data_IF_827608722411
#
_entry.id   IF_827608722411
#
_cell.length_a   1.000
_cell.length_b   1.000
_cell.length_c   1.000
_cell.angle_alpha   90.00
_cell.angle_beta   90.00
_cell.angle_gamma   90.00
#
_symmetry.space_group_name_H-M   'P 1'
#
loop_
_entity.id
_entity.type
_entity.pdbx_description
1 polymer ?
#
# COMPACT_ATOMS: atom_id res chain seq x y z
N UNK A 1 6.94 -17.75 -17.06
CA UNK A 1 5.76 -17.75 -17.14
C UNK A 1 4.88 -18.82 -17.58
N UNK A 2 4.50 -19.71 -17.10
CA UNK A 2 3.40 -21.16 -17.13
C UNK A 2 3.03 -21.35 -15.86
N UNK A 3 3.60 -20.61 -14.30
CA UNK A 3 3.03 -21.12 -13.06
C UNK A 3 1.50 -20.56 -12.85
N UNK A 4 1.04 -19.55 -12.82
CA UNK A 4 0.14 -18.27 -12.61
C UNK A 4 -1.09 -18.75 -13.22
N UNK A 5 -1.43 -19.89 -14.38
CA UNK A 5 -2.36 -19.32 -15.17
C UNK A 5 -3.05 -20.69 -15.02
N UNK A 6 -2.64 -21.53 -14.07
CA UNK A 6 -3.23 -23.17 -14.20
C UNK A 6 -4.21 -23.27 -13.05
N UNK A 7 -3.96 -21.97 -11.69
CA UNK A 7 -4.92 -22.58 -10.91
C UNK A 7 -6.44 -21.13 -10.67
N UNK A 8 -7.53 -20.99 -11.46
CA UNK A 8 -8.63 -20.57 -11.17
C UNK A 8 -9.21 -20.80 -10.01
N UNK A 9 -8.61 -19.40 -8.72
CA UNK A 9 -9.33 -19.38 -7.72
C UNK A 9 -8.51 -19.68 -7.18
N UNK A 10 -6.73 -19.76 -6.68
CA UNK A 10 -6.06 -19.55 -5.44
C UNK A 10 -5.57 -17.71 -5.18
N UNK A 11 -5.64 -17.26 -6.25
CA UNK A 11 -5.96 -15.90 -5.76
C UNK A 11 -6.68 -15.07 -5.16
N UNK A 12 -7.59 -15.80 -5.19
CA UNK A 12 -8.86 -15.89 -3.63
C UNK A 12 -8.48 -16.10 -2.47
N UNK A 13 -7.58 -17.31 -2.63
CA UNK A 13 -7.81 -17.67 -1.03
C UNK A 13 -6.26 -17.07 -0.38
N UNK A 14 -5.45 -16.71 -1.24
CA UNK A 14 -4.33 -15.56 -0.45
C UNK A 14 -5.01 -14.28 -0.44
N UNK A 15 -5.63 -13.68 -1.06
CA UNK A 15 -6.49 -12.55 -0.73
C UNK A 15 -7.28 -12.52 0.85
N UNK A 16 -7.85 -13.76 0.94
CA UNK A 16 -7.99 -13.94 2.42
C UNK A 16 -7.28 -14.28 3.81
N UNK A 17 -6.16 -14.05 3.59
CA UNK A 17 -5.55 -14.18 4.58
C UNK A 17 -5.68 -12.68 5.34
N UNK A 18 -6.74 -12.71 6.51
CA UNK A 18 -7.15 -11.26 7.19
C UNK A 18 -5.55 -10.79 7.80
N UNK A 19 -4.56 -10.07 7.05
CA UNK A 19 -3.47 -9.89 8.14
C UNK A 19 -4.40 -7.88 8.30
N UNK A 20 -4.89 -8.01 9.38
CA UNK A 20 -5.33 -6.31 9.58
C UNK A 20 -3.77 -6.39 10.69
N UNK A 21 -3.50 -5.07 9.65
CA UNK A 21 -2.09 -4.67 10.09
C UNK A 21 -2.98 -3.32 10.39
N UNK A 22 -2.69 -2.79 11.55
CA UNK A 22 -2.62 -1.72 12.31
C UNK A 22 -1.66 -1.16 12.24
N UNK A 23 -1.80 -0.04 11.54
CA UNK A 23 -0.23 0.66 11.20
C UNK A 23 -0.22 1.34 12.47
N UNK A 24 1.00 1.62 13.61
CA UNK A 24 1.10 2.08 14.82
C UNK A 24 1.60 3.59 15.06
N UNK A 25 0.57 4.09 15.20
CA UNK A 25 0.85 5.56 15.11
C UNK A 25 1.76 5.84 16.27
N UNK A 26 3.43 6.38 15.75
CA UNK A 26 4.14 7.33 16.40
C UNK A 26 4.01 8.44 16.71
N UNK A 27 4.71 9.26 17.49
CA UNK A 27 4.56 10.47 18.60
C UNK A 27 3.62 11.50 17.40
N UNK A 28 4.33 11.89 16.41
CA UNK A 28 3.91 12.81 14.88
C UNK A 28 2.49 12.07 14.51
N UNK A 29 2.44 10.78 14.03
CA UNK A 29 1.49 10.74 13.70
C UNK A 29 0.34 10.84 14.91
N UNK A 30 0.30 10.38 15.40
CA UNK A 30 -0.74 10.67 16.51
C UNK A 30 -1.17 11.58 16.84
N UNK A 31 -0.03 12.88 17.06
CA UNK A 31 -0.72 14.32 17.19
C UNK A 31 -1.86 15.13 15.62
N UNK A 32 -1.16 14.36 14.73
CA UNK A 32 -1.67 14.42 13.49
C UNK A 32 -3.29 14.15 13.51
N UNK A 33 -3.53 12.99 13.94
CA UNK A 33 -4.82 12.40 13.97
C UNK A 33 -5.40 12.88 14.78
N UNK A 34 -4.99 12.79 16.26
CA UNK A 34 -6.04 13.58 17.13
C UNK A 34 -6.15 15.18 16.54
N UNK A 35 -5.46 16.44 16.03
CA UNK A 35 -5.94 17.19 14.64
C UNK A 35 -7.55 16.98 13.96
N UNK A 36 -6.49 16.11 13.39
CA UNK A 36 -8.05 15.30 12.22
C UNK A 36 -9.24 15.09 13.53
N UNK A 37 -9.12 14.61 14.22
CA UNK A 37 -10.65 14.53 15.27
C UNK A 37 -11.30 15.63 15.93
N UNK A 38 -9.98 16.37 16.08
CA UNK A 38 -10.84 17.48 16.97
C UNK A 38 -11.46 18.60 15.93
N UNK A 39 -10.37 18.44 14.58
CA UNK A 39 -11.41 19.12 13.40
C UNK A 39 -12.53 18.96 12.58
N UNK A 40 -13.07 17.38 13.16
CA UNK A 40 -14.19 16.98 12.79
C UNK A 40 -13.82 16.56 11.74
N UNK A 41 -13.12 15.45 11.29
CA UNK A 41 -13.32 14.47 10.60
C UNK A 41 -13.32 13.36 10.47
N UNK A 42 -14.39 13.20 11.54
CA UNK A 42 -14.26 11.52 11.77
C UNK A 42 -14.04 11.16 13.09
N UNK A 43 -14.87 9.80 13.60
CA UNK A 43 -13.91 9.21 14.34
C UNK A 43 -12.85 8.22 14.54
N UNK A 44 -12.04 8.27 15.13
CA UNK A 44 -10.85 7.77 15.76
C UNK A 44 -10.14 6.85 14.22
N UNK A 45 -11.29 5.72 14.18
CA UNK A 45 -10.45 4.65 13.09
C UNK A 45 -10.86 5.60 11.93
N UNK A 46 -11.44 6.73 11.45
CA UNK A 46 -11.51 6.92 10.07
C UNK A 46 -10.26 7.98 10.01
N UNK A 47 -10.33 8.95 10.79
CA UNK A 47 -9.13 9.73 11.10
C UNK A 47 -7.85 9.05 10.96
N UNK A 48 -7.94 7.91 11.40
CA UNK A 48 -6.10 6.53 11.70
C UNK A 48 -6.37 6.35 10.50
N UNK A 49 -7.16 5.27 9.91
CA UNK A 49 -7.16 5.33 8.26
C UNK A 49 -7.09 6.23 7.39
N UNK A 50 -7.50 7.32 7.60
CA UNK A 50 -6.71 8.21 6.09
C UNK A 50 -5.78 8.76 6.17
N UNK A 51 -5.16 8.90 7.88
CA UNK A 51 -3.72 8.95 7.77
C UNK A 51 -2.97 8.62 7.49
N UNK A 52 -2.93 7.33 7.27
CA UNK A 52 -2.42 5.72 6.79
C UNK A 52 -2.74 5.67 5.33
N UNK A 53 -3.79 5.87 4.73
CA UNK A 53 -3.67 5.63 3.29
C UNK A 53 -3.29 7.29 2.12
N UNK A 54 -3.28 8.18 3.18
CA UNK A 54 -2.22 9.33 2.77
C UNK A 54 -0.94 9.05 2.73
N UNK A 55 -0.24 10.08 1.57
CA UNK A 55 1.11 10.33 1.90
C UNK A 55 1.04 10.92 2.93
N UNK A 56 2.19 10.40 4.02
CA UNK A 56 2.84 11.09 5.05
C UNK A 56 4.40 11.48 5.20
N UNK A 57 4.91 11.97 6.23
CA UNK A 57 6.47 12.45 6.20
C UNK A 57 7.03 11.25 6.54
N UNK A 58 6.26 10.10 7.29
CA UNK A 58 7.11 8.62 7.75
C UNK A 58 6.90 7.83 6.30
N UNK A 59 6.11 7.69 5.48
CA UNK A 59 5.53 6.57 4.64
C UNK A 59 6.94 6.96 3.47
N UNK A 60 7.45 8.02 3.55
CA UNK A 60 9.12 8.20 3.03
C UNK A 60 8.52 7.78 1.10
N UNK A 61 7.66 8.29 0.22
CA UNK A 61 7.87 8.94 -0.69
C UNK A 61 6.86 7.78 -1.58
N UNK A 62 6.38 8.05 -2.61
CA UNK A 62 5.22 7.24 -3.69
C UNK A 62 5.38 5.90 -3.65
N UNK A 63 4.27 5.86 -3.40
CA UNK A 63 3.39 3.98 -3.67
C UNK A 63 4.13 3.25 -4.70
N UNK A 64 5.09 2.52 -4.57
CA UNK A 64 5.67 1.71 -5.80
C UNK A 64 4.37 0.87 -6.09
N UNK A 65 4.20 0.55 -7.59
CA UNK A 65 3.04 -0.86 -7.77
C UNK A 65 3.52 -2.12 -8.81
N UNK A 66 3.68 -3.13 -7.97
CA UNK A 66 4.52 -4.12 -8.93
C UNK A 66 3.77 -4.62 -9.65
N UNK A 67 3.71 -4.82 -10.92
CA UNK A 67 2.80 -4.40 -12.05
C UNK A 67 3.66 -4.37 -13.58
N UNK A 68 3.63 -5.96 -14.33
CA UNK A 68 4.06 -5.94 -15.59
C UNK A 68 3.35 -5.10 -16.41
N UNK A 69 2.52 -4.37 -16.22
CA UNK A 69 1.52 -3.46 -16.95
C UNK A 69 1.82 -2.29 -16.79
N UNK A 70 3.30 -1.63 -16.55
CA UNK A 70 3.44 -0.12 -16.49
C UNK A 70 2.59 0.67 -17.07
N UNK A 71 2.31 0.78 -18.59
CA UNK A 71 1.63 1.79 -19.24
C UNK A 71 0.07 1.76 -19.01
N UNK A 72 -0.23 1.03 -17.72
CA UNK A 72 -1.67 1.29 -17.93
C UNK A 72 -2.18 2.32 -16.46
N UNK A 73 -0.89 2.89 -16.26
CA UNK A 73 -1.00 3.52 -14.54
C UNK A 73 -0.84 4.97 -15.35
N UNK A 74 -1.33 6.17 -14.88
CA UNK A 74 -0.85 7.09 -15.07
C UNK A 74 0.43 7.66 -14.84
N UNK A 75 1.14 8.85 -15.40
CA UNK A 75 2.27 9.44 -15.30
C UNK A 75 2.65 9.96 -13.80
N UNK A 76 3.67 9.95 -13.04
CA UNK A 76 3.66 9.93 -11.49
C UNK A 76 3.27 9.00 -10.46
N UNK A 77 2.67 8.04 -11.11
CA UNK A 77 2.76 6.80 -10.69
C UNK A 77 3.87 5.56 -10.82
N UNK A 78 4.93 5.42 -9.82
CA UNK A 78 6.37 4.54 -9.93
C UNK A 78 5.88 2.89 -10.20
N UNK A 79 5.68 2.88 -11.44
CA UNK A 79 5.53 1.21 -11.15
C UNK A 79 7.14 0.36 -11.44
N UNK A 80 7.53 -0.57 -11.14
CA UNK A 80 8.18 -1.31 -11.19
C UNK A 80 7.94 -2.86 -11.52
N UNK A 81 8.03 -3.41 -13.20
CA UNK A 81 8.11 -4.49 -13.67
C UNK A 81 8.28 -5.91 -12.49
N UNK A 82 7.79 -6.93 -12.42
CA UNK A 82 8.06 -7.97 -11.65
C UNK A 82 9.40 -8.93 -12.04
N UNK A 83 9.55 -8.12 -13.83
CA UNK A 83 10.61 -9.04 -14.38
C UNK A 83 11.90 -8.39 -14.15
N UNK A 84 11.59 -6.93 -13.57
CA UNK A 84 12.70 -6.27 -13.83
C UNK A 84 13.92 -6.45 -12.96
N UNK A 85 15.47 -6.74 -13.95
CA UNK A 85 16.35 -7.26 -13.15
C UNK A 85 17.32 -6.37 -12.25
N UNK A 86 17.27 -6.72 -11.07
CA UNK A 86 17.55 -6.28 -9.72
C UNK A 86 16.01 -6.28 -8.79
N UNK A 87 15.17 -6.82 -8.90
CA UNK A 87 13.98 -6.88 -7.99
C UNK A 87 13.98 -8.56 -7.36
N UNK A 88 14.63 -9.32 -7.78
CA UNK A 88 14.38 -10.76 -8.05
C UNK A 88 16.32 -11.46 -7.87
N UNK A 89 17.06 -10.66 -7.62
CA UNK A 89 18.27 -10.63 -7.15
C UNK A 89 19.47 -11.51 -7.53
N UNK A 90 18.69 -11.91 -9.11
CA UNK A 90 19.83 -12.71 -9.83
C UNK A 90 20.98 -12.17 -10.85
N UNK A 91 22.20 -12.10 -10.77
CA UNK A 91 23.18 -11.22 -11.67
C UNK A 91 23.13 -12.64 -12.40
#
# INVERSE_FOLDING_TARGET
MQAESTEKGTAGDVIALPGILVDPLHQTAAATVGAMIRDGWGGPDICHTLYVATPHIETGGMSIILTGRESDYPPGILTVDIDSPGMLGFH
#
